data_IF_760849758464
#
_entry.id   IF_760849758464
#
_cell.length_a   1.000
_cell.length_b   1.000
_cell.length_c   1.000
_cell.angle_alpha   90.00
_cell.angle_beta   90.00
_cell.angle_gamma   90.00
#
_symmetry.space_group_name_H-M   'P 1'
#
loop_
_entity.id
_entity.type
_entity.pdbx_description
1 polymer ?
#
# COMPACT_ATOMS: atom_id res chain seq x y z
N UNK A 1 -53.55 -35.21 4.68
CA UNK A 1 -52.68 -35.10 5.43
C UNK A 1 -51.57 -34.78 4.31
N UNK A 2 -51.64 -33.17 3.75
CA UNK A 2 -50.42 -32.56 3.54
C UNK A 2 -50.15 -31.06 4.18
N UNK A 3 -48.99 -31.09 5.15
CA UNK A 3 -48.84 -29.87 5.51
C UNK A 3 -48.10 -28.56 5.08
N UNK A 4 -49.00 -27.61 4.98
CA UNK A 4 -48.96 -25.76 4.86
C UNK A 4 -46.86 -25.70 5.44
N UNK A 5 -46.48 -25.11 4.86
CA UNK A 5 -45.38 -24.78 5.18
C UNK A 5 -44.77 -23.48 4.68
N UNK A 6 -44.92 -22.30 5.51
CA UNK A 6 -44.29 -21.29 5.21
C UNK A 6 -43.17 -21.04 5.65
N UNK A 7 -42.64 -20.21 4.64
CA UNK A 7 -41.61 -19.77 3.87
C UNK A 7 -41.36 -18.08 5.09
N UNK A 8 -40.58 -17.90 5.79
CA UNK A 8 -40.57 -16.72 6.39
C UNK A 8 -39.75 -16.12 5.67
N UNK A 9 -40.00 -15.24 5.06
CA UNK A 9 -38.93 -14.27 4.71
C UNK A 9 -38.47 -12.80 5.19
N UNK A 10 -37.20 -13.35 5.13
CA UNK A 10 -36.16 -12.67 6.18
C UNK A 10 -35.78 -11.59 5.44
N UNK A 11 -36.59 -10.15 5.29
CA UNK A 11 -36.28 -8.89 4.61
C UNK A 11 -35.26 -8.36 5.19
N UNK A 12 -34.03 -8.56 4.69
CA UNK A 12 -32.47 -7.45 5.36
C UNK A 12 -32.84 -6.17 4.39
N UNK A 13 -32.94 -4.92 5.08
CA UNK A 13 -33.07 -3.98 4.70
C UNK A 13 -31.84 -3.64 4.64
N UNK A 14 -31.02 -3.59 3.26
CA UNK A 14 -29.97 -3.01 3.19
C UNK A 14 -29.68 -1.55 3.17
N UNK A 15 -29.26 -1.25 4.12
CA UNK A 15 -29.28 0.68 4.27
C UNK A 15 -27.80 0.55 3.26
N UNK A 16 -28.43 1.22 2.31
CA UNK A 16 -27.41 2.43 1.45
C UNK A 16 -26.09 3.15 2.43
N UNK A 17 -25.12 3.08 2.08
CA UNK A 17 -24.71 3.95 2.88
C UNK A 17 -24.90 5.17 2.03
N UNK A 18 -25.80 6.12 3.10
CA UNK A 18 -26.12 7.46 3.02
C UNK A 18 -24.14 7.72 2.62
N UNK A 19 -24.14 9.00 1.36
CA UNK A 19 -23.16 9.32 1.09
C UNK A 19 -22.97 10.66 2.22
N UNK A 20 -21.93 10.13 3.37
CA UNK A 20 -21.70 11.21 4.21
C UNK A 20 -21.03 12.40 3.16
N UNK A 21 -21.44 13.44 2.95
CA UNK A 21 -20.63 14.84 2.24
C UNK A 21 -19.74 14.77 3.76
N UNK A 22 -18.15 14.02 3.27
CA UNK A 22 -17.07 14.12 4.46
C UNK A 22 -17.24 15.47 4.73
N UNK A 23 -17.06 15.86 6.23
CA UNK A 23 -17.11 17.20 6.80
C UNK A 23 -15.69 17.56 6.17
N UNK A 24 -15.50 19.11 5.64
CA UNK A 24 -14.71 19.45 5.02
C UNK A 24 -13.41 19.60 6.25
N UNK A 25 -12.28 18.79 5.73
CA UNK A 25 -11.12 18.28 6.69
C UNK A 25 -10.53 20.13 6.78
N UNK A 26 -10.41 20.36 8.04
CA UNK A 26 -10.06 21.23 8.76
C UNK A 26 -8.54 21.11 9.17
N UNK A 27 -7.53 22.13 8.34
CA UNK A 27 -6.21 21.90 8.83
C UNK A 27 -5.32 23.23 8.98
N UNK A 28 -4.17 22.49 9.99
CA UNK A 28 -3.33 23.77 10.63
C UNK A 28 -2.02 23.64 10.56
N UNK A 29 -1.24 24.47 9.97
CA UNK A 29 -0.05 24.18 10.97
C UNK A 29 0.53 25.65 11.96
N UNK A 30 1.76 25.31 12.38
CA UNK A 30 1.80 25.84 13.17
C UNK A 30 3.25 25.43 14.44
N UNK A 31 3.11 25.49 15.47
CA UNK A 31 4.25 25.01 16.75
C UNK A 31 3.35 24.55 17.69
N UNK A 32 4.41 23.29 18.06
CA UNK A 32 4.10 22.70 19.55
C UNK A 32 5.58 22.44 20.26
N UNK A 33 5.35 23.57 21.51
CA UNK A 33 6.85 24.16 21.97
C UNK A 33 7.65 24.69 21.21
N UNK A 34 8.77 24.54 20.38
CA UNK A 34 9.51 24.73 19.21
C UNK A 34 9.65 24.04 18.14
N UNK A 35 8.63 23.32 17.87
CA UNK A 35 8.56 21.74 17.09
C UNK A 35 7.38 22.49 16.31
N UNK A 36 7.80 22.68 14.90
CA UNK A 36 6.83 23.01 13.55
C UNK A 36 6.03 21.69 13.15
N UNK A 37 4.76 21.49 13.56
CA UNK A 37 3.52 20.73 12.99
C UNK A 37 2.50 21.10 12.17
N UNK A 38 1.90 20.20 11.54
CA UNK A 38 0.98 19.66 10.60
C UNK A 38 -0.33 18.99 11.59
N UNK A 39 -1.61 19.63 11.76
CA UNK A 39 -2.73 19.11 12.17
C UNK A 39 -3.90 19.53 11.42
N UNK A 40 -4.47 18.33 11.22
CA UNK A 40 -5.73 18.12 11.03
C UNK A 40 -6.82 17.82 11.65
N UNK A 41 -7.98 18.01 11.52
CA UNK A 41 -9.28 17.54 12.33
C UNK A 41 -10.72 17.77 11.90
N UNK A 42 -11.31 16.70 12.06
CA UNK A 42 -12.59 16.17 11.38
C UNK A 42 -13.45 16.12 12.95
N UNK A 43 -15.06 17.15 12.63
CA UNK A 43 -16.11 16.84 13.44
C UNK A 43 -16.89 16.63 13.44
N UNK A 44 -17.50 15.86 14.20
CA UNK A 44 -18.98 15.11 14.27
C UNK A 44 -19.61 15.20 15.43
N UNK A 45 -20.92 15.85 14.79
CA UNK A 45 -22.03 15.55 16.12
C UNK A 45 -21.25 16.08 17.20
N UNK A 46 -20.65 16.97 17.76
CA UNK A 46 -19.46 16.74 19.31
C UNK A 46 -18.31 16.25 19.51
N UNK A 47 -17.95 14.73 18.78
CA UNK A 47 -17.05 14.16 18.77
C UNK A 47 -15.77 15.06 17.42
N UNK A 48 -14.47 14.93 17.95
CA UNK A 48 -13.65 15.60 17.21
C UNK A 48 -12.58 14.70 16.86
N UNK A 49 -12.17 14.18 16.10
CA UNK A 49 -11.30 12.87 15.08
C UNK A 49 -10.00 13.83 14.46
N UNK A 50 -8.56 13.46 14.29
CA UNK A 50 -7.76 14.35 13.65
C UNK A 50 -6.40 13.28 14.05
N UNK A 51 -5.50 13.81 13.03
CA UNK A 51 -3.82 13.47 13.12
C UNK A 51 -2.97 14.65 13.46
N UNK A 52 -1.88 14.59 13.38
CA UNK A 52 -0.57 15.59 13.82
C UNK A 52 0.32 15.00 13.39
N UNK A 53 1.13 15.42 12.49
CA UNK A 53 2.65 15.22 12.61
C UNK A 53 3.53 16.49 13.14
N UNK A 54 4.88 16.22 13.63
CA UNK A 54 6.22 16.93 13.73
C UNK A 54 6.92 17.06 11.72
N UNK A 55 7.24 18.37 11.51
CA UNK A 55 7.16 18.48 10.29
C UNK A 55 9.39 17.93 10.20
N UNK A 56 9.91 17.22 11.02
CA UNK A 56 10.82 16.35 11.45
C UNK A 56 10.87 15.02 11.46
N UNK A 57 9.77 14.65 11.83
CA UNK A 57 9.76 13.35 12.05
C UNK A 57 8.71 12.29 10.98
N UNK A 58 7.78 13.45 10.53
CA UNK A 58 6.50 13.14 9.52
C UNK A 58 5.84 11.76 9.53
N UNK A 59 5.49 10.99 10.73
CA UNK A 59 4.83 9.97 11.58
C UNK A 59 3.50 10.63 11.95
N UNK A 60 2.57 10.08 11.54
CA UNK A 60 1.34 10.32 11.75
C UNK A 60 1.18 10.02 13.41
N UNK A 61 -0.03 10.95 14.17
CA UNK A 61 0.21 10.72 15.54
C UNK A 61 -1.48 10.97 15.48
N UNK A 62 -2.03 10.16 15.85
CA UNK A 62 -3.34 9.95 16.25
C UNK A 62 -4.07 11.04 17.11
N UNK A 63 -5.66 11.31 16.91
CA UNK A 63 -5.98 12.37 17.79
C UNK A 63 -7.55 11.62 18.04
N UNK A 64 -8.46 11.96 19.18
CA UNK A 64 -9.44 11.62 19.47
C UNK A 64 -9.89 12.28 20.71
N UNK A 65 -11.19 12.54 20.62
CA UNK A 65 -11.82 13.58 21.69
C UNK A 65 -13.00 14.47 21.65
N UNK A 66 -13.38 15.32 22.25
CA UNK A 66 -14.48 15.98 22.12
C UNK A 66 -14.29 18.10 22.00
N UNK A 67 -15.56 18.38 21.79
CA UNK A 67 -15.28 19.54 21.75
C UNK A 67 -16.43 20.25 22.71
N UNK A 68 -15.89 21.41 23.28
CA UNK A 68 -16.79 21.90 24.41
C UNK A 68 -16.73 23.11 24.16
N UNK A 69 -17.89 23.74 23.98
CA UNK A 69 -17.98 25.21 23.13
C UNK A 69 -16.77 25.10 22.49
N UNK A 70 -15.94 26.31 22.66
CA UNK A 70 -14.65 26.55 21.88
C UNK A 70 -13.44 25.91 22.13
N UNK A 71 -13.56 25.16 23.04
CA UNK A 71 -12.50 24.39 23.60
C UNK A 71 -12.66 22.73 22.87
N UNK A 72 -11.32 22.39 22.65
CA UNK A 72 -11.11 21.22 22.02
C UNK A 72 -10.52 20.50 23.15
N UNK A 73 -10.51 19.01 23.42
CA UNK A 73 -9.78 18.42 24.45
C UNK A 73 -9.78 16.73 23.49
N UNK A 74 -8.19 17.21 23.22
CA UNK A 74 -7.69 15.39 22.32
C UNK A 74 -6.79 14.62 23.10
N UNK A 75 -6.77 13.64 22.81
CA UNK A 75 -5.80 12.35 23.23
C UNK A 75 -5.31 11.29 22.16
N UNK A 76 -3.90 10.94 22.33
CA UNK A 76 -3.19 10.23 21.51
C UNK A 76 -3.48 8.67 22.14
N UNK A 77 -4.25 8.42 21.00
CA UNK A 77 -4.01 6.96 21.88
C UNK A 77 -1.82 5.87 21.09
N UNK A 78 -1.71 6.37 20.67
CA UNK A 78 -0.25 6.03 20.33
C UNK A 78 0.28 6.36 21.29
N UNK A 79 0.66 7.77 21.92
CA UNK A 79 1.60 8.25 22.39
C UNK A 79 1.06 8.69 23.75
N UNK A 80 -0.42 8.57 24.24
CA UNK A 80 -0.75 9.43 25.30
C UNK A 80 -0.58 10.79 25.71
N UNK A 81 -0.36 10.94 24.78
CA UNK A 81 -0.17 12.47 24.42
C UNK A 81 -1.81 13.52 24.72
N UNK A 82 -1.92 14.11 25.37
CA UNK A 82 -3.23 15.48 25.77
C UNK A 82 -3.11 16.54 25.18
N UNK A 83 -3.72 16.81 24.10
CA UNK A 83 -4.05 18.07 23.43
C UNK A 83 -5.22 19.06 23.86
N UNK A 84 -5.06 20.27 24.89
CA UNK A 84 -5.79 20.85 24.84
C UNK A 84 -5.91 22.33 23.90
N UNK A 85 -7.02 22.76 22.85
CA UNK A 85 -6.83 24.15 22.02
C UNK A 85 -8.39 25.02 22.24
N UNK A 86 -8.29 25.73 22.23
CA UNK A 86 -8.80 26.90 22.37
C UNK A 86 -9.11 27.66 20.87
N UNK A 87 -9.82 27.88 20.32
CA UNK A 87 -10.57 28.88 18.87
C UNK A 87 -10.87 30.28 19.12
N UNK A 88 -9.58 30.77 18.47
CA UNK A 88 -9.48 32.34 18.40
C UNK A 88 -9.64 32.61 17.40
N UNK A 89 -10.80 33.01 16.32
CA UNK A 89 -11.40 33.03 15.37
C UNK A 89 -10.88 31.85 14.71
N UNK A 90 -9.96 31.96 13.56
CA UNK A 90 -9.54 30.38 12.68
C UNK A 90 -8.35 29.83 13.35
N UNK A 91 -8.16 30.47 14.33
CA UNK A 91 -6.53 30.02 14.76
C UNK A 91 -6.99 29.38 16.37
N UNK A 92 -5.67 28.11 16.43
CA UNK A 92 -6.01 27.45 17.46
C UNK A 92 -4.38 27.56 18.69
N UNK A 93 -4.82 27.70 20.00
CA UNK A 93 -4.03 27.95 20.74
C UNK A 93 -4.45 27.56 21.87
N UNK A 94 -3.25 27.21 22.68
CA UNK A 94 -3.45 25.58 23.65
C UNK A 94 -2.14 25.40 24.41
N UNK A 95 -2.21 23.59 24.74
CA UNK A 95 -1.02 23.39 24.94
C UNK A 95 -1.21 21.45 24.67
N UNK A 96 0.22 21.75 24.49
CA UNK A 96 0.23 19.85 24.56
C UNK A 96 0.55 19.41 25.97
N UNK A 97 0.51 18.20 26.63
CA UNK A 97 0.48 17.69 27.60
C UNK A 97 1.04 15.90 27.26
N UNK A 98 2.99 15.96 27.21
CA UNK A 98 2.72 14.36 27.11
C UNK A 98 2.78 13.47 28.40
N UNK A 99 2.63 12.33 27.78
CA UNK A 99 2.46 11.29 28.56
C UNK A 99 3.60 11.30 29.75
N UNK A 100 4.26 11.76 29.87
CA UNK A 100 5.74 12.25 30.89
C UNK A 100 5.20 13.08 31.40
N UNK A 101 4.07 13.97 31.17
CA UNK A 101 3.77 15.40 31.91
C UNK A 101 4.10 16.39 31.98
N UNK A 102 5.42 16.51 30.50
CA UNK A 102 5.87 17.98 30.03
C UNK A 102 4.50 18.58 29.09
N UNK A 103 4.83 19.67 29.90
CA UNK A 103 3.40 20.60 28.90
C UNK A 103 4.18 22.04 28.03
N UNK A 104 3.67 21.55 26.90
CA UNK A 104 4.24 22.70 25.69
C UNK A 104 3.28 23.36 25.60
N UNK A 105 3.42 25.02 24.43
CA UNK A 105 2.78 25.68 24.20
C UNK A 105 2.15 25.22 22.60
N UNK A 106 0.64 25.65 22.25
CA UNK A 106 0.59 24.85 21.18
C UNK A 106 -0.05 26.52 20.72
N UNK A 107 0.04 26.77 19.29
CA UNK A 107 -0.16 27.93 18.32
C UNK A 107 -0.29 27.60 17.07
N UNK A 108 -1.31 27.78 16.51
CA UNK A 108 -1.64 27.21 15.11
C UNK A 108 -2.78 27.99 14.55
N UNK A 109 -2.23 28.19 13.05
CA UNK A 109 -3.18 28.97 12.08
C UNK A 109 -3.78 28.09 11.21
N UNK A 110 -4.71 28.59 10.03
CA UNK A 110 -5.03 27.50 9.02
C UNK A 110 -3.80 27.61 8.28
N UNK A 111 -3.73 26.06 7.49
CA UNK A 111 -3.00 25.45 6.61
C UNK A 111 -3.24 25.82 5.42
N UNK A 112 -2.07 26.50 4.71
CA UNK A 112 -1.83 26.96 3.27
C UNK A 112 -2.01 25.56 2.41
N UNK A 113 -1.51 25.89 0.82
CA UNK A 113 -0.60 24.42 0.48
C UNK A 113 0.30 24.84 0.40
N UNK A 114 0.70 23.27 0.69
CA UNK A 114 2.44 23.12 0.77
C UNK A 114 3.27 23.04 -0.39
N UNK A 115 4.41 24.00 -0.49
CA UNK A 115 5.34 24.17 -1.53
C UNK A 115 6.32 23.07 -1.67
N UNK A 116 7.11 23.35 -2.62
CA UNK A 116 8.16 22.49 -2.78
C UNK A 116 7.71 20.97 -2.39
N UNK A 117 6.72 20.41 -3.21
CA UNK A 117 6.45 19.30 -3.52
C UNK A 117 6.96 18.72 -4.30
N UNK A 118 7.51 17.14 -4.11
CA UNK A 118 8.47 15.96 -5.31
C UNK A 118 7.49 16.06 -6.65
N UNK A 119 7.96 15.92 -7.62
CA UNK A 119 7.66 15.58 -8.88
C UNK A 119 6.78 13.48 -8.43
N UNK A 120 6.63 13.45 -9.44
CA UNK A 120 5.91 11.82 -9.36
C UNK A 120 5.14 11.75 -7.98
N UNK A 121 4.46 12.39 -7.41
CA UNK A 121 3.72 12.49 -6.06
C UNK A 121 2.10 11.72 -6.96
N UNK A 122 1.65 10.51 -6.01
CA UNK A 122 0.58 9.42 -5.98
C UNK A 122 -0.29 11.03 -6.34
N UNK A 123 -1.39 10.39 -7.31
CA UNK A 123 -2.02 11.14 -8.22
C UNK A 123 -3.27 11.87 -6.90
N UNK A 124 -3.45 10.36 -6.06
CA UNK A 124 -4.29 10.94 -4.85
C UNK A 124 -3.93 11.52 -3.73
N UNK A 125 -3.93 11.93 -3.13
CA UNK A 125 -3.43 13.02 -2.05
C UNK A 125 -4.37 13.46 -1.52
N UNK A 126 -4.84 13.73 -0.28
CA UNK A 126 -5.18 14.01 0.71
C UNK A 126 -4.92 15.76 0.96
N UNK A 127 -5.21 16.91 1.80
CA UNK A 127 -4.30 17.77 1.47
C UNK A 127 -3.69 17.68 2.53
N UNK A 128 -3.77 17.11 3.43
CA UNK A 128 -2.68 16.77 4.86
C UNK A 128 -1.54 16.00 3.93
N UNK A 129 -1.87 15.00 3.50
CA UNK A 129 -0.88 13.45 3.12
C UNK A 129 0.06 14.68 2.33
N UNK A 130 -0.41 15.81 1.83
CA UNK A 130 0.59 16.37 0.63
C UNK A 130 1.48 17.28 1.84
N UNK A 131 1.02 17.77 2.69
CA UNK A 131 1.87 18.74 3.51
C UNK A 131 2.72 17.13 4.10
N UNK A 132 3.08 16.38 4.42
CA UNK A 132 4.04 14.99 4.29
C UNK A 132 5.26 15.43 3.55
N UNK A 133 4.98 15.37 2.41
CA UNK A 133 6.04 15.67 1.46
C UNK A 133 6.69 16.58 1.24
N UNK A 134 6.14 17.92 1.42
CA UNK A 134 6.62 19.54 1.65
C UNK A 134 8.03 19.43 1.78
N UNK A 135 9.19 19.85 0.58
CA UNK A 135 10.46 19.98 0.55
C UNK A 135 11.48 18.22 1.07
N UNK A 136 10.42 17.35 0.98
CA UNK A 136 10.92 16.20 0.67
C UNK A 136 11.77 16.07 -0.85
N UNK A 137 12.77 14.86 -0.75
CA UNK A 137 13.48 15.02 -1.77
C UNK A 137 13.89 13.13 -2.00
N UNK A 138 13.82 12.69 -2.84
CA UNK A 138 14.96 11.30 -3.30
C UNK A 138 16.59 11.93 -3.06
N UNK A 139 17.17 11.18 -2.62
CA UNK A 139 18.82 11.16 -2.74
C UNK A 139 19.38 10.01 -3.61
N UNK A 140 20.23 10.21 -3.99
CA UNK A 140 21.15 9.00 -5.03
C UNK A 140 22.17 8.59 -4.06
N UNK A 141 21.86 7.25 -4.53
CA UNK A 141 22.65 6.35 -3.61
C UNK A 141 23.66 5.38 -4.74
N UNK A 142 24.31 3.93 -4.65
CA UNK A 142 24.86 3.04 -5.47
C UNK A 142 24.18 3.10 -6.84
N UNK A 143 25.47 2.81 -7.52
CA UNK A 143 24.86 2.61 -9.33
C UNK A 143 25.43 1.10 -8.74
N UNK A 144 25.05 0.01 -10.20
CA UNK A 144 25.32 -0.81 -10.09
C UNK A 144 24.24 -1.57 -11.60
N UNK A 145 25.26 -2.51 -12.18
CA UNK A 145 25.39 -2.77 -13.59
C UNK A 145 24.72 -4.13 -13.63
N UNK A 146 23.13 -4.59 -14.26
CA UNK A 146 22.39 -5.89 -14.06
C UNK A 146 22.63 -6.54 -15.68
N UNK A 147 23.33 -7.32 -16.19
CA UNK A 147 22.64 -7.69 -17.11
C UNK A 147 22.80 -6.58 -18.68
N UNK A 148 24.16 -5.77 -18.55
CA UNK A 148 24.55 -4.99 -19.25
C UNK A 148 23.61 -3.72 -19.21
N UNK A 149 23.00 -3.73 -18.35
CA UNK A 149 22.00 -2.57 -17.92
C UNK A 149 22.03 -1.53 -16.60
N UNK A 150 22.64 -0.62 -16.53
CA UNK A 150 22.73 0.09 -15.35
C UNK A 150 21.66 0.96 -14.38
N UNK A 151 21.76 0.81 -13.47
CA UNK A 151 20.27 1.30 -12.90
C UNK A 151 21.13 1.92 -11.44
N UNK A 152 20.25 2.86 -10.66
CA UNK A 152 21.12 3.72 -9.76
C UNK A 152 20.19 3.66 -8.55
N UNK A 153 20.11 3.14 -7.72
CA UNK A 153 19.46 3.32 -6.55
C UNK A 153 19.18 4.69 -5.44
N UNK A 154 17.69 5.02 -5.08
CA UNK A 154 17.41 6.40 -4.77
C UNK A 154 16.87 6.32 -2.94
N UNK A 155 17.23 7.13 -2.41
CA UNK A 155 16.83 6.61 -0.51
C UNK A 155 16.25 8.03 -0.52
N UNK A 156 14.93 7.94 0.09
CA UNK A 156 14.09 9.11 1.11
C UNK A 156 15.13 9.06 2.61
N UNK A 157 15.30 10.22 2.88
CA UNK A 157 16.34 10.78 4.00
C UNK A 157 16.17 9.99 5.40
N UNK A 158 14.33 10.32 5.58
CA UNK A 158 13.48 10.19 7.07
C UNK A 158 13.09 8.77 6.84
N UNK A 159 12.59 7.88 6.11
CA UNK A 159 11.73 6.65 5.93
C UNK A 159 12.88 5.83 5.61
N UNK A 160 14.09 6.08 5.03
CA UNK A 160 15.16 5.19 4.13
C UNK A 160 14.83 3.92 3.46
N UNK A 161 13.56 4.46 2.75
CA UNK A 161 13.35 3.74 1.87
C UNK A 161 13.82 3.83 0.44
N UNK A 162 14.06 2.60 -0.51
CA UNK A 162 14.83 2.61 -1.02
C UNK A 162 14.11 1.88 -2.69
N UNK A 163 14.13 2.77 -3.57
CA UNK A 163 13.65 2.23 -4.93
C UNK A 163 15.18 2.47 -6.45
N UNK A 164 15.33 2.29 -6.74
CA UNK A 164 15.92 1.78 -8.22
C UNK A 164 15.31 2.62 -9.08
N UNK A 165 16.42 3.39 -9.89
CA UNK A 165 16.02 4.23 -11.78
C UNK A 165 17.02 3.53 -12.42
N UNK A 166 16.31 3.51 -13.85
CA UNK A 166 17.20 3.34 -14.97
C UNK A 166 17.48 3.80 -15.73
N UNK A 167 18.99 3.92 -15.80
CA UNK A 167 20.40 4.87 -15.92
C UNK A 167 20.30 4.90 -17.88
N UNK A 168 20.84 3.27 -18.04
CA UNK A 168 20.67 3.02 -19.18
C UNK A 168 20.72 1.42 -19.75
N UNK A 169 20.18 1.19 -20.76
CA UNK A 169 20.27 0.29 -21.52
C UNK A 169 18.67 -0.32 -22.22
N UNK A 170 17.87 0.87 -22.13
CA UNK A 170 16.62 0.47 -22.57
C UNK A 170 16.65 2.02 -23.88
N UNK A 171 15.59 1.95 -24.25
CA UNK A 171 14.91 3.22 -25.20
C UNK A 171 15.18 4.56 -23.90
N UNK A 172 15.30 5.84 -24.01
CA UNK A 172 15.02 6.58 -23.20
C UNK A 172 13.65 7.33 -23.04
N UNK A 173 12.88 7.16 -23.79
CA UNK A 173 11.38 7.34 -23.39
C UNK A 173 10.72 6.05 -22.43
N UNK A 174 10.81 4.96 -22.66
CA UNK A 174 10.80 3.75 -21.92
C UNK A 174 11.21 4.03 -20.63
N UNK A 175 12.52 4.54 -20.52
CA UNK A 175 13.18 4.64 -19.14
C UNK A 175 12.45 5.48 -18.39
N UNK A 176 12.64 6.58 -19.38
CA UNK A 176 11.87 7.98 -18.30
C UNK A 176 10.06 7.61 -17.89
N UNK A 177 8.83 6.62 -18.49
CA UNK A 177 7.70 6.51 -17.98
C UNK A 177 8.10 5.46 -17.11
N UNK A 178 8.96 4.88 -16.96
CA UNK A 178 9.07 3.43 -16.21
C UNK A 178 9.60 4.06 -14.80
N UNK A 179 10.44 5.24 -15.04
CA UNK A 179 11.05 5.81 -13.71
C UNK A 179 10.07 7.05 -13.23
N UNK A 180 9.51 7.29 -13.77
CA UNK A 180 8.15 8.48 -13.37
C UNK A 180 7.50 7.04 -12.61
N UNK A 181 7.10 5.79 -12.82
CA UNK A 181 6.05 4.86 -12.43
C UNK A 181 6.86 4.38 -11.09
N UNK A 182 8.12 4.06 -10.97
CA UNK A 182 9.12 3.69 -9.95
C UNK A 182 9.40 5.21 -8.92
N UNK A 183 9.33 6.11 -9.22
CA UNK A 183 9.47 7.47 -8.03
C UNK A 183 7.72 7.41 -7.39
N UNK A 184 6.97 7.08 -8.22
CA UNK A 184 5.52 7.17 -7.46
C UNK A 184 5.37 6.26 -6.71
N UNK A 185 5.62 4.92 -7.38
CA UNK A 185 5.44 3.59 -6.30
C UNK A 185 6.31 4.08 -4.91
N UNK A 186 7.54 4.23 -5.24
CA UNK A 186 8.47 4.87 -4.24
C UNK A 186 7.63 5.90 -2.91
N UNK A 187 7.17 6.96 -3.87
CA UNK A 187 6.43 7.38 -2.61
C UNK A 187 5.40 7.52 -1.74
N UNK A 188 4.46 6.73 -2.94
CA UNK A 188 3.53 5.48 -2.15
C UNK A 188 4.09 4.82 -0.83
N UNK A 189 4.61 4.21 -0.83
CA UNK A 189 5.97 3.22 0.25
C UNK A 189 6.12 3.83 1.51
N UNK A 190 6.66 5.35 0.81
CA UNK A 190 6.72 6.50 1.84
C UNK A 190 5.59 7.32 2.79
N UNK A 191 4.46 7.50 1.99
CA UNK A 191 3.36 7.43 2.45
C UNK A 191 2.63 6.76 3.36
N UNK A 192 2.87 5.66 2.73
CA UNK A 192 2.34 4.45 4.10
C UNK A 192 3.36 4.70 5.20
N UNK A 193 4.74 4.73 5.05
CA UNK A 193 5.39 4.85 6.26
C UNK A 193 5.05 5.80 7.38
N UNK A 194 5.05 7.18 6.57
CA UNK A 194 4.51 8.57 7.48
C UNK A 194 3.00 7.80 8.33
N UNK A 195 2.19 7.44 7.36
CA UNK A 195 0.70 6.86 8.00
C UNK A 195 0.56 5.77 9.19
N UNK A 196 1.50 5.39 8.96
CA UNK A 196 2.02 3.84 9.93
C UNK A 196 3.03 4.14 11.02
N UNK A 197 2.12 4.66 12.20
CA UNK A 197 2.56 4.44 13.67
C UNK A 197 2.61 3.48 14.58
N UNK A 198 3.49 2.82 15.25
CA UNK A 198 3.46 1.57 15.96
C UNK A 198 2.74 2.62 17.60
N UNK A 199 2.19 1.51 18.73
CA UNK A 199 2.17 2.31 19.84
C UNK A 199 2.88 2.85 20.98
N UNK A 200 3.96 3.06 20.36
CA UNK A 200 4.89 4.00 20.93
C UNK A 200 5.39 5.52 19.89
N UNK A 201 4.47 5.38 19.69
CA UNK A 201 5.08 6.91 18.67
C UNK A 201 5.97 6.93 17.58
N UNK A 202 6.24 5.38 17.50
CA UNK A 202 7.08 5.01 16.17
C UNK A 202 7.32 4.42 14.90
N UNK A 203 7.98 4.87 14.03
CA UNK A 203 7.60 3.86 12.87
C UNK A 203 7.08 2.76 13.06
N UNK A 204 5.77 2.17 12.62
CA UNK A 204 5.41 0.84 12.20
C UNK A 204 5.66 0.12 11.55
N UNK A 205 5.89 0.41 10.25
CA UNK A 205 6.89 -0.53 9.18
C UNK A 205 7.74 -0.73 9.78
N UNK A 206 8.22 -2.14 9.91
CA UNK A 206 9.21 -2.78 10.05
C UNK A 206 10.37 -3.24 8.89
N UNK A 207 9.99 -3.86 7.90
CA UNK A 207 10.11 -4.06 6.74
C UNK A 207 9.34 -3.45 5.55
N UNK A 208 9.93 -2.43 4.75
CA UNK A 208 9.49 -2.09 3.35
C UNK A 208 10.73 -1.70 2.30
N UNK A 209 10.83 -2.57 1.40
CA UNK A 209 11.74 -2.51 0.78
C UNK A 209 11.67 -3.36 -0.81
N UNK A 210 12.15 -2.79 -2.33
CA UNK A 210 12.21 -3.57 -3.28
C UNK A 210 13.45 -4.84 -3.08
N UNK A 211 13.22 -5.91 -3.51
CA UNK A 211 14.23 -6.91 -4.15
C UNK A 211 14.99 -6.77 -5.42
N UNK A 212 16.23 -7.01 -5.82
CA UNK A 212 16.82 -7.07 -6.74
C UNK A 212 15.92 -7.31 -8.31
N UNK A 213 16.42 -6.06 -9.09
CA UNK A 213 15.31 -6.60 -10.22
C UNK A 213 16.08 -7.59 -10.83
N UNK A 214 14.72 -7.69 -12.07
CA UNK A 214 15.18 -8.70 -13.00
C UNK A 214 15.17 -7.74 -14.15
N UNK A 215 16.00 -7.59 -15.35
CA UNK A 215 16.47 -6.94 -16.21
C UNK A 215 16.16 -7.79 -17.72
N UNK A 216 15.48 -8.21 -17.96
CA UNK A 216 15.71 -8.65 -19.60
C UNK A 216 15.17 -8.00 -20.38
N UNK A 217 15.38 -8.43 -21.91
CA UNK A 217 15.58 -7.51 -23.32
C UNK A 217 14.36 -6.80 -23.57
N UNK A 218 12.99 -7.12 -23.26
CA UNK A 218 12.17 -5.86 -23.48
C UNK A 218 11.26 -5.84 -22.54
N UNK A 219 12.05 -6.42 -21.24
CA UNK A 219 10.33 -6.58 -19.93
C UNK A 219 11.51 -5.99 -18.60
N UNK A 220 11.22 -5.48 -17.80
CA UNK A 220 11.61 -5.84 -16.48
C UNK A 220 10.44 -5.94 -15.38
N UNK A 221 10.76 -6.95 -13.97
CA UNK A 221 10.57 -6.92 -12.95
C UNK A 221 10.92 -6.91 -11.57
N UNK A 222 10.50 -6.32 -10.24
CA UNK A 222 10.87 -6.80 -8.87
C UNK A 222 9.62 -6.91 -8.28
N UNK A 223 10.13 -7.42 -6.97
CA UNK A 223 9.39 -8.14 -5.88
C UNK A 223 9.50 -6.80 -4.87
N UNK A 224 8.73 -6.02 -4.39
CA UNK A 224 8.12 -5.81 -2.99
C UNK A 224 8.03 -6.63 -1.92
N UNK A 225 8.42 -6.48 -0.76
CA UNK A 225 8.09 -7.14 0.01
C UNK A 225 8.20 -5.67 1.72
N UNK A 226 6.63 -6.24 2.47
CA UNK A 226 6.72 -5.34 3.23
C UNK A 226 5.90 -5.94 4.46
N UNK A 227 6.37 -5.71 5.60
CA UNK A 227 6.38 -5.76 7.58
C UNK A 227 5.48 -4.60 8.59
N UNK A 228 4.52 -4.54 8.78
CA UNK A 228 4.21 -3.53 9.75
C UNK A 228 3.60 -4.04 10.91
N UNK A 229 3.41 -3.01 12.25
CA UNK A 229 2.16 -3.31 13.09
C UNK A 229 2.22 -1.64 13.55
N UNK A 230 1.40 -1.28 12.94
CA UNK A 230 0.67 0.56 13.03
C UNK A 230 -0.60 0.31 13.92
N UNK A 231 -0.46 1.34 14.53
CA UNK A 231 -1.31 1.43 15.74
C UNK A 231 -2.84 1.36 15.78
N UNK A 232 -3.58 0.76 16.70
CA UNK A 232 -4.99 0.21 15.98
C UNK A 232 -5.32 -0.92 15.04
N UNK A 233 -4.34 -1.32 14.51
CA UNK A 233 -4.20 -2.95 13.90
C UNK A 233 -4.44 -4.05 14.94
N UNK A 234 -5.59 -4.62 14.88
CA UNK A 234 -5.20 -5.47 15.25
C UNK A 234 -4.41 -6.62 15.51
N UNK A 235 -3.46 -6.78 15.33
CA UNK A 235 -2.16 -7.29 14.95
C UNK A 235 -1.07 -7.20 13.51
N UNK A 236 0.29 -7.02 13.76
CA UNK A 236 1.04 -6.77 12.55
C UNK A 236 0.62 -8.15 11.12
N UNK A 237 1.00 -7.40 9.76
CA UNK A 237 0.77 -7.72 8.66
C UNK A 237 2.01 -7.67 8.00
N UNK A 238 1.99 -8.51 6.89
CA UNK A 238 2.87 -8.55 5.93
C UNK A 238 2.18 -8.94 4.81
N UNK A 239 3.22 -8.50 3.72
CA UNK A 239 2.56 -8.37 1.97
C UNK A 239 3.76 -8.55 1.54
N UNK A 240 3.56 -9.43 0.17
CA UNK A 240 4.20 -9.04 -1.13
C UNK A 240 3.70 -8.75 -2.41
N UNK A 241 3.83 -8.09 -3.45
CA UNK A 241 3.62 -7.13 -4.33
C UNK A 241 4.87 -7.23 -5.33
N UNK A 242 4.37 -8.14 -6.24
CA UNK A 242 5.22 -7.45 -7.88
C UNK A 242 4.63 -6.61 -8.76
N UNK A 243 6.31 -5.69 -9.57
CA UNK A 243 5.60 -5.16 -10.29
C UNK A 243 6.50 -5.03 -11.49
N UNK A 244 5.49 -5.40 -12.60
CA UNK A 244 6.26 -5.72 -14.15
C UNK A 244 5.91 -4.60 -15.41
N UNK A 245 6.96 -4.50 -16.14
CA UNK A 245 6.99 -3.35 -17.03
C UNK A 245 7.74 -3.82 -18.67
N UNK A 246 6.89 -3.49 -19.17
CA UNK A 246 7.01 -3.54 -21.19
C UNK A 246 8.42 -2.33 -21.05
N UNK A 247 9.24 -3.05 -21.24
CA UNK A 247 10.28 -1.76 -21.59
C UNK A 247 10.80 -0.97 -23.46
N UNK A 248 10.29 -1.75 -24.26
CA UNK A 248 9.75 -1.72 -25.54
C UNK A 248 8.69 0.48 -25.01
N UNK A 249 7.73 0.26 -24.47
CA UNK A 249 6.42 0.87 -24.24
C UNK A 249 6.93 1.87 -22.94
N UNK A 250 7.37 1.63 -21.98
CA UNK A 250 7.58 1.97 -20.72
C UNK A 250 6.61 1.51 -19.57
N UNK A 251 5.09 1.10 -20.48
CA UNK A 251 4.15 0.72 -19.70
C UNK A 251 4.35 -0.34 -18.68
N UNK A 252 3.57 -0.22 -17.68
CA UNK A 252 2.84 -0.87 -16.55
C UNK A 252 2.56 -2.18 -17.14
N UNK A 253 2.92 -3.40 -16.73
CA UNK A 253 2.07 -5.08 -17.07
C UNK A 253 0.90 -5.19 -16.25
N UNK A 254 0.23 -5.70 -17.06
CA UNK A 254 -1.19 -6.02 -15.52
C UNK A 254 -0.71 -7.81 -15.92
N UNK A 255 -1.16 -8.88 -14.77
CA UNK A 255 -1.07 -9.70 -14.96
C UNK A 255 -2.30 -10.57 -15.62
N UNK A 256 -2.78 -10.04 -16.14
CA UNK A 256 -4.04 -10.77 -17.23
C UNK A 256 -3.63 -10.11 -18.63
N UNK A 257 -3.12 -9.90 -18.44
CA UNK A 257 -2.51 -9.23 -20.15
C UNK A 257 -1.26 -10.44 -20.27
N UNK A 258 -0.85 -10.62 -19.46
CA UNK A 258 -0.21 -12.19 -19.44
C UNK A 258 -0.20 -13.37 -19.74
N UNK A 259 -1.33 -13.63 -18.49
CA UNK A 259 -1.86 -14.41 -18.29
C UNK A 259 -3.42 -14.48 -18.20
N UNK A 260 -3.74 -14.80 -19.48
CA UNK A 260 -5.35 -15.09 -19.64
C UNK A 260 -6.39 -16.77 -19.83
N UNK A 261 -7.26 -16.68 -18.71
CA UNK A 261 -7.64 -18.11 -18.76
C UNK A 261 -9.08 -17.82 -19.34
N UNK A 262 -9.66 -18.56 -20.83
CA UNK A 262 -10.47 -18.18 -21.61
C UNK A 262 -10.77 -17.53 -22.78
N UNK A 263 -12.30 -17.53 -23.39
CA UNK A 263 -12.37 -16.61 -24.85
C UNK A 263 -13.04 -15.56 -24.73
N UNK A 264 -13.34 -14.85 -23.42
CA UNK A 264 -13.74 -13.37 -23.50
C UNK A 264 -13.02 -12.51 -23.09
N UNK A 265 -13.32 -11.22 -23.23
CA UNK A 265 -12.63 -10.20 -23.08
C UNK A 265 -12.11 -10.18 -21.85
N UNK A 266 -10.77 -9.78 -21.16
CA UNK A 266 -10.29 -9.05 -19.73
C UNK A 266 -11.28 -8.47 -19.37
N UNK A 267 -11.86 -8.89 -18.11
CA UNK A 267 -12.70 -7.90 -17.10
C UNK A 267 -12.07 -6.84 -16.66
N UNK A 268 -12.55 -5.66 -16.80
CA UNK A 268 -11.62 -3.98 -15.82
C UNK A 268 -12.05 -4.61 -14.42
N UNK A 269 -10.13 -4.02 -13.47
CA UNK A 269 -9.71 -4.50 -12.55
C UNK A 269 -10.78 -3.73 -11.65
N UNK A 270 -10.74 -4.62 -10.61
CA UNK A 270 -11.34 -4.25 -9.75
C UNK A 270 -13.25 -4.41 -9.52
N UNK A 271 -13.72 -4.85 -11.01
CA UNK A 271 -14.96 -4.83 -11.08
C UNK A 271 -15.89 -6.27 -10.61
N UNK A 272 -16.50 -5.99 -10.54
CA UNK A 272 -17.46 -7.22 -9.60
C UNK A 272 -17.55 -8.70 -11.21
N UNK A 273 -17.37 -8.17 -12.19
CA UNK A 273 -16.84 -9.09 -13.45
C UNK A 273 -15.52 -9.47 -13.19
N UNK A 274 -14.43 -8.48 -12.52
CA UNK A 274 -12.94 -9.43 -12.47
C UNK A 274 -13.06 -9.86 -11.30
N UNK A 275 -13.64 -9.95 -10.37
CA UNK A 275 -13.32 -10.82 -8.92
C UNK A 275 -14.16 -12.04 -9.65
N UNK A 276 -15.35 -12.33 -10.05
CA UNK A 276 -15.89 -13.26 -10.44
C UNK A 276 -14.70 -14.39 -11.42
N UNK A 277 -13.94 -13.35 -11.99
CA UNK A 277 -13.53 -13.96 -13.02
C UNK A 277 -12.11 -14.78 -12.44
N UNK A 278 -11.74 -14.00 -11.73
CA UNK A 278 -10.07 -14.17 -10.79
C UNK A 278 -10.56 -15.68 -9.51
N UNK A 279 -11.85 -15.73 -9.64
CA UNK A 279 -12.20 -17.14 -9.17
C UNK A 279 -12.84 -18.04 -9.16
N UNK A 280 -13.38 -18.09 -10.99
CA UNK A 280 -14.12 -19.08 -11.46
C UNK A 280 -13.60 -19.20 -12.77
N UNK A 281 -12.55 -18.68 -13.14
CA UNK A 281 -11.56 -19.28 -13.98
C UNK A 281 -9.97 -18.77 -13.88
N UNK A 282 -9.30 -17.70 -13.29
CA UNK A 282 -8.32 -17.36 -13.68
C UNK A 282 -7.41 -18.65 -12.52
N UNK A 283 -8.04 -18.69 -10.84
CA UNK A 283 -7.33 -19.38 -10.16
C UNK A 283 -7.35 -21.27 -10.05
N UNK A 284 -8.64 -21.51 -10.94
CA UNK A 284 -8.36 -22.92 -11.51
C UNK A 284 -7.16 -23.14 -12.93
N UNK A 285 -7.34 -21.94 -13.61
CA UNK A 285 -6.73 -22.10 -14.41
C UNK A 285 -4.98 -22.34 -14.20
N UNK A 286 -4.50 -21.17 -12.74
CA UNK A 286 -3.44 -21.37 -12.43
C UNK A 286 -2.78 -22.50 -11.83
N UNK A 287 -3.96 -23.05 -11.28
CA UNK A 287 -4.16 -24.60 -10.24
C UNK A 287 -3.79 -25.55 -11.26
N UNK A 288 -4.26 -25.71 -12.30
CA UNK A 288 -4.08 -26.42 -13.80
C UNK A 288 -2.68 -26.42 -14.27
N UNK A 289 -2.31 -24.89 -14.42
CA UNK A 289 -0.34 -24.94 -14.42
C UNK A 289 -0.11 -25.40 -13.95
N UNK A 290 0.18 -24.71 -12.64
CA UNK A 290 1.02 -25.70 -11.24
C UNK A 290 1.17 -26.66 -11.17
N UNK A 291 -0.16 -27.96 -11.33
CA UNK A 291 -0.02 -28.79 -11.33
C UNK A 291 0.93 -29.80 -12.53
N UNK A 292 0.78 -29.14 -13.74
CA UNK A 292 1.56 -29.46 -14.72
C UNK A 292 2.90 -29.21 -14.78
N UNK A 293 3.45 -28.41 -14.05
CA UNK A 293 4.89 -28.06 -14.05
C UNK A 293 5.52 -27.68 -12.40
N UNK A 294 4.47 -28.14 -11.81
CA UNK A 294 4.95 -28.28 -10.51
C UNK A 294 4.31 -29.34 -9.99
N UNK A 295 4.26 -30.73 -9.84
CA UNK A 295 3.04 -31.65 -9.55
C UNK A 295 3.47 -32.06 -7.94
N UNK A 296 4.82 -32.02 -7.87
CA UNK A 296 5.30 -32.67 -6.93
C UNK A 296 4.65 -30.97 -5.15
N UNK A 297 4.91 -30.18 -5.35
CA UNK A 297 4.71 -29.24 -4.54
C UNK A 297 2.77 -29.05 -4.69
N UNK A 298 2.53 -28.93 -5.81
CA UNK A 298 0.61 -29.12 -5.81
C UNK A 298 0.13 -30.52 -5.17
N UNK A 299 0.83 -31.20 -5.20
CA UNK A 299 0.54 -32.46 -4.65
C UNK A 299 -0.23 -32.22 -3.14
N UNK A 300 -1.81 -32.75 -2.60
CA UNK A 300 -2.77 -32.32 -1.82
C UNK A 300 -1.37 -32.44 0.15
N UNK A 301 -2.23 -31.52 0.78
CA UNK A 301 -0.93 -31.84 2.06
C UNK A 301 -1.31 -32.51 2.50
N UNK A 302 -0.21 -32.98 3.97
CA UNK A 302 -0.48 -33.80 4.93
C UNK A 302 -1.58 -33.42 5.10
N UNK A 303 -1.50 -34.18 6.69
CA UNK A 303 -2.82 -34.14 7.89
C UNK A 303 -2.69 -33.23 8.58
N UNK A 304 -1.37 -32.00 8.44
CA UNK A 304 -1.10 -31.19 9.26
C UNK A 304 -1.80 -30.19 9.49
N UNK A 305 -2.34 -29.30 10.53
CA UNK A 305 -2.95 -27.92 9.86
C UNK A 305 -2.23 -26.97 9.55
N UNK A 306 -0.01 -27.32 9.86
CA UNK A 306 0.09 -26.09 9.19
C UNK A 306 1.09 -26.45 7.66
N UNK A 307 0.61 -27.46 7.07
CA UNK A 307 0.38 -28.03 5.98
C UNK A 307 0.07 -26.69 4.88
N UNK A 308 0.49 -26.49 3.63
CA UNK A 308 0.36 -25.61 2.89
C UNK A 308 -0.63 -26.15 1.86
N UNK A 309 -1.63 -25.88 1.52
CA UNK A 309 -2.90 -26.47 0.23
C UNK A 309 -2.41 -25.54 -0.86
N UNK A 310 -1.32 -25.33 -1.82
CA UNK A 310 -1.26 -24.85 -2.63
C UNK A 310 -2.53 -25.50 -4.06
N UNK A 311 -3.00 -26.69 -4.06
CA UNK A 311 -3.97 -26.74 -4.90
C UNK A 311 -5.28 -26.48 -4.71
N UNK A 312 -5.36 -25.46 -3.53
CA UNK A 312 -7.08 -24.77 -3.26
C UNK A 312 -6.20 -23.35 -4.11
N UNK A 313 -8.07 -23.33 -5.16
CA UNK A 313 -7.93 -22.08 -5.88
C UNK A 313 -7.27 -20.99 -5.43
N UNK A 314 -8.32 -21.04 -4.20
CA UNK A 314 -9.02 -19.49 -3.07
C UNK A 314 -7.37 -18.91 -3.31
N UNK A 315 -6.37 -19.68 -2.69
CA UNK A 315 -5.18 -18.95 -2.68
C UNK A 315 -4.12 -17.87 -3.73
N UNK A 316 -4.94 -18.32 -5.07
CA UNK A 316 -4.61 -18.09 -5.91
C UNK A 316 -4.97 -16.94 -6.94
N UNK A 317 -6.37 -16.60 -6.20
CA UNK A 317 -7.26 -15.27 -6.68
C UNK A 317 -6.59 -14.27 -6.85
N UNK A 318 -5.34 -13.89 -6.11
CA UNK A 318 -4.58 -12.14 -5.89
C UNK A 318 -3.65 -12.39 -5.50
N UNK A 319 -2.87 -13.04 -6.70
CA UNK A 319 -1.17 -13.48 -6.34
C UNK A 319 -0.48 -12.67 -6.62
N UNK A 320 0.88 -12.03 -5.77
CA UNK A 320 1.75 -11.58 -6.35
C UNK A 320 2.39 -12.13 -7.53
N UNK A 321 3.08 -11.35 -8.18
CA UNK A 321 3.69 -11.79 -9.55
C UNK A 321 4.37 -10.88 -9.96
N UNK A 322 5.74 -11.61 -10.49
CA UNK A 322 6.98 -10.78 -11.34
C UNK A 322 7.26 -11.30 -12.14
N UNK A 323 7.95 -10.33 -13.40
CA UNK A 323 8.86 -11.64 -14.68
C UNK A 323 10.18 -12.18 -13.55
N UNK A 324 10.51 -13.59 -14.35
CA UNK A 324 11.92 -13.85 -14.14
C UNK A 324 12.63 -14.52 -15.39
N UNK A 325 14.11 -14.71 -15.61
CA UNK A 325 14.50 -15.40 -16.38
C UNK A 325 14.19 -16.81 -16.52
N UNK A 326 13.65 -17.51 -15.48
CA UNK A 326 13.40 -18.53 -15.79
C UNK A 326 11.46 -18.68 -16.36
N UNK A 327 10.98 -17.82 -15.57
CA UNK A 327 9.35 -17.33 -16.23
C UNK A 327 8.75 -16.07 -15.17
N UNK A 328 7.58 -16.74 -15.23
CA UNK A 328 6.23 -15.55 -14.28
C UNK A 328 6.23 -16.26 -13.30
N UNK A 329 7.40 -15.64 -12.01
CA UNK A 329 6.70 -16.29 -10.68
C UNK A 329 5.22 -15.52 -10.04
N UNK A 330 4.75 -16.82 -9.33
CA UNK A 330 3.15 -16.16 -8.64
C UNK A 330 3.89 -16.31 -7.30
N UNK A 331 3.10 -15.19 -6.38
CA UNK A 331 3.22 -15.64 -4.89
C UNK A 331 1.96 -15.85 -4.32
N UNK A 332 1.55 -16.81 -4.04
CA UNK A 332 0.25 -17.18 -3.47
C UNK A 332 -0.09 -16.40 -1.98
N UNK A 333 -1.39 -16.44 -1.89
CA UNK A 333 -1.65 -15.39 -0.69
C UNK A 333 -2.61 -16.50 -0.11
N UNK A 334 -2.28 -16.68 1.04
CA UNK A 334 -2.85 -17.13 2.49
C UNK A 334 -3.01 -16.59 3.22
N UNK A 335 -4.72 -17.18 4.10
CA UNK A 335 -4.65 -16.51 5.17
C UNK A 335 -4.04 -16.47 6.53
N UNK A 336 -4.25 -15.56 7.35
CA UNK A 336 -3.21 -15.03 8.37
C UNK A 336 -2.80 -16.68 9.23
N UNK A 337 -3.09 -17.46 9.34
CA UNK A 337 -2.78 -18.54 10.33
C UNK A 337 -1.73 -19.57 9.35
N UNK A 338 -1.63 -19.38 8.16
CA UNK A 338 -0.70 -19.92 7.03
C UNK A 338 0.11 -19.19 6.50
N UNK A 339 0.53 -18.39 7.07
CA UNK A 339 1.73 -17.43 6.12
C UNK A 339 2.88 -17.61 5.96
N UNK A 340 3.32 -18.54 6.72
CA UNK A 340 4.79 -18.90 5.98
C UNK A 340 4.32 -19.47 4.82
N UNK A 341 2.99 -19.95 4.01
CA UNK A 341 3.08 -20.52 3.08
C UNK A 341 3.09 -19.60 2.03
N UNK A 342 3.00 -18.16 2.07
CA UNK A 342 2.81 -17.13 0.81
C UNK A 342 4.07 -17.27 0.06
N UNK A 343 3.77 -16.66 -0.74
CA UNK A 343 4.74 -15.90 -1.68
C UNK A 343 5.83 -17.26 -1.92
N UNK A 344 5.83 -18.67 -2.52
CA UNK A 344 6.64 -19.43 -2.55
C UNK A 344 7.47 -19.39 -3.72
N UNK A 345 8.63 -19.82 -3.48
CA UNK A 345 9.78 -19.59 -4.82
C UNK A 345 9.83 -20.44 -5.61
N UNK A 346 9.07 -21.48 -5.36
CA UNK A 346 8.95 -22.80 -6.86
C UNK A 346 7.92 -22.48 -7.47
N UNK A 347 7.06 -21.82 -7.49
CA UNK A 347 5.73 -21.27 -8.37
C UNK A 347 5.80 -20.59 -9.77
N UNK A 348 6.56 -20.73 -10.68
CA UNK A 348 6.97 -19.97 -11.29
C UNK A 348 6.55 -20.91 -12.92
N UNK A 349 5.77 -20.01 -13.57
CA UNK A 349 5.17 -20.68 -14.84
C UNK A 349 6.04 -20.46 -15.84
N UNK A 350 6.75 -21.55 -16.80
CA UNK A 350 8.04 -21.31 -17.39
C UNK A 350 7.60 -20.15 -18.66
N UNK A 351 8.61 -20.14 -19.41
CA UNK A 351 8.13 -19.20 -20.35
C UNK A 351 7.63 -19.93 -21.62
N UNK A 352 7.91 -21.46 -21.91
CA UNK A 352 7.53 -21.93 -22.60
C UNK A 352 5.76 -22.91 -22.47
N UNK A 353 5.54 -22.33 -21.14
CA UNK A 353 3.96 -22.44 -20.91
C UNK A 353 3.05 -21.26 -21.53
N UNK A 354 3.81 -19.79 -21.40
CA UNK A 354 2.97 -19.02 -21.70
C UNK A 354 2.82 -18.66 -22.99
N UNK A 355 1.34 -18.59 -23.91
CA UNK A 355 1.42 -18.47 -24.97
C UNK A 355 1.55 -16.94 -25.50
N UNK A 356 2.80 -16.59 -25.33
CA UNK A 356 3.10 -15.24 -25.68
C UNK A 356 3.89 -15.10 -26.96
N UNK A 357 3.37 -14.32 -28.15
CA UNK A 357 4.27 -13.92 -28.92
C UNK A 357 5.20 -14.20 -29.22
N UNK A 358 6.26 -14.64 -30.14
CA UNK A 358 7.29 -14.51 -30.13
C UNK A 358 8.41 -13.42 -29.73
N UNK A 359 7.86 -12.09 -30.23
CA UNK A 359 8.35 -11.03 -30.04
C UNK A 359 8.08 -10.10 -28.54
N UNK A 360 7.45 -10.94 -28.23
CA UNK A 360 6.55 -10.62 -26.64
C UNK A 360 7.36 -11.29 -25.40
N UNK A 361 8.05 -12.62 -25.79
CA UNK A 361 8.46 -13.28 -24.92
C UNK A 361 9.55 -12.62 -24.36
N UNK A 362 9.99 -12.55 -22.96
CA UNK A 362 10.91 -11.41 -22.45
C UNK A 362 12.70 -11.83 -22.37
#
# INVERSE_FOLDING_TARGET
MHGLRFLAGMLVLLALPASAIDAPETMYEGTVGTARVVLSIEENEGEVSGQYFYRTSRLDIDLSGKMAGTTLRLESRTTGDQLVLIRQGANLTGALTTSKGRRLPVSLHPAGIPVELPDDLPPKLTAYERWHFAGLSFTPAQSETIGGRTIRWYREPLSGIRLFRLERGYAAPAMAAVNHALARSQWQNVAAWFACTDMGGKPGIEVTQAGKPWLGVSHMSYVWTTSWSCAGAAHPDFGTQGYSYDMRTGHALTLDELLHFGSGPIPDEDSDAWYKYRGKSFAPGVVALLKRYHPDEMAPPGTSDDDCNYADPEVWQFPAWALSDKGLWLGAYFARAQRPCDSPDWAIIPWSALDLPPDKRP
#
